data_IF_093565803460
#
_entry.id   IF_093565803460
#
_cell.length_a   1.000
_cell.length_b   1.000
_cell.length_c   1.000
_cell.angle_alpha   90.00
_cell.angle_beta   90.00
_cell.angle_gamma   90.00
#
_symmetry.space_group_name_H-M   'P 1'
#
loop_
_entity.id
_entity.type
_entity.pdbx_description
1 polymer ?
#
# COMPACT_ATOMS: atom_id res chain seq x y z
N UNK A 1 72.71 -9.13 18.71
CA UNK A 1 71.78 -8.09 17.91
C UNK A 1 70.66 -8.09 19.26
N UNK A 2 70.47 -7.89 20.82
CA UNK A 2 70.13 -6.01 21.00
C UNK A 2 68.90 -6.12 20.77
N UNK A 3 67.93 -5.55 21.32
CA UNK A 3 67.57 -5.15 22.39
C UNK A 3 65.76 -4.76 22.95
N UNK A 4 65.25 -5.81 23.63
CA UNK A 4 64.82 -4.77 25.22
C UNK A 4 64.49 -3.49 24.77
N UNK A 5 63.05 -3.35 25.25
CA UNK A 5 62.57 -2.41 26.18
C UNK A 5 60.87 -2.72 26.44
N UNK A 6 60.42 -3.12 27.65
CA UNK A 6 59.77 -2.15 28.85
C UNK A 6 58.38 -1.55 28.55
N UNK A 7 57.51 -1.86 29.05
CA UNK A 7 57.00 -1.75 30.37
C UNK A 7 56.76 -0.56 31.02
N UNK A 8 55.63 -0.25 31.91
CA UNK A 8 55.11 0.66 32.75
C UNK A 8 54.45 2.16 32.17
N UNK A 9 53.13 2.65 33.25
CA UNK A 9 52.25 1.98 34.18
C UNK A 9 51.24 3.20 34.17
N UNK A 10 50.42 2.99 35.08
CA UNK A 10 49.51 3.96 35.26
C UNK A 10 49.49 5.44 35.88
N UNK A 11 48.52 6.23 35.93
CA UNK A 11 48.62 7.62 36.70
C UNK A 11 47.28 8.01 36.88
N UNK A 12 47.16 7.97 38.39
CA UNK A 12 45.43 8.17 39.12
C UNK A 12 45.68 9.41 39.26
N UNK A 13 43.97 9.62 39.96
CA UNK A 13 43.52 10.84 40.86
C UNK A 13 43.43 12.23 40.35
N UNK A 14 42.64 13.13 40.80
CA UNK A 14 41.28 13.20 41.34
C UNK A 14 41.17 14.86 41.59
N UNK A 15 40.24 15.11 42.32
CA UNK A 15 39.62 16.31 42.79
C UNK A 15 40.05 17.97 41.73
N UNK A 16 39.30 19.16 42.12
CA UNK A 16 37.90 19.59 42.71
C UNK A 16 37.79 20.67 42.36
N UNK A 17 36.75 21.19 42.64
CA UNK A 17 36.03 22.09 42.93
C UNK A 17 35.98 23.46 42.25
N UNK A 18 34.70 24.46 41.92
CA UNK A 18 34.12 25.31 42.78
C UNK A 18 33.08 25.66 41.94
N UNK A 19 31.93 25.21 43.07
CA UNK A 19 30.85 26.08 43.58
C UNK A 19 30.50 27.28 43.16
N UNK A 20 29.43 27.94 42.53
CA UNK A 20 28.35 28.73 42.59
C UNK A 20 27.11 28.65 41.97
N UNK A 21 26.07 28.19 41.76
CA UNK A 21 24.58 28.67 43.00
C UNK A 21 24.37 30.16 42.81
N UNK A 22 22.87 29.97 41.87
CA UNK A 22 22.07 31.11 41.98
C UNK A 22 20.72 30.66 41.20
N UNK A 23 19.84 30.67 42.31
CA UNK A 23 18.14 30.37 41.80
C UNK A 23 17.64 31.03 41.01
N UNK A 24 16.63 30.29 39.64
CA UNK A 24 15.60 31.06 39.41
C UNK A 24 14.60 30.35 38.94
N UNK A 25 13.68 30.11 39.17
CA UNK A 25 12.25 29.58 38.85
C UNK A 25 11.44 30.46 38.87
N UNK A 26 10.07 30.09 38.35
CA UNK A 26 9.60 29.62 37.17
C UNK A 26 8.32 30.65 37.10
N UNK A 27 8.11 30.93 35.64
CA UNK A 27 6.94 31.64 35.29
C UNK A 27 6.20 31.09 33.99
N UNK A 28 5.43 30.00 34.45
CA UNK A 28 4.48 29.29 33.05
C UNK A 28 3.45 30.44 32.76
N UNK A 29 2.84 30.33 31.32
CA UNK A 29 1.83 31.09 30.44
C UNK A 29 1.44 30.54 29.68
N UNK A 30 1.24 29.45 29.87
CA UNK A 30 0.09 28.52 28.80
C UNK A 30 -1.01 28.78 28.95
N UNK A 31 -1.88 30.04 27.99
CA UNK A 31 -3.24 30.20 27.81
C UNK A 31 -3.34 29.28 25.93
N UNK A 32 -4.08 28.42 26.02
CA UNK A 32 -5.24 28.38 24.86
C UNK A 32 -6.11 27.42 25.79
N UNK A 33 -7.27 28.36 25.01
CA UNK A 33 -8.88 28.36 26.18
C UNK A 33 -9.53 26.79 25.39
N UNK A 34 -9.97 26.43 26.28
CA UNK A 34 -10.83 25.21 26.13
C UNK A 34 -12.04 25.84 25.82
N UNK A 35 -13.04 24.68 25.18
CA UNK A 35 -14.65 24.73 25.17
C UNK A 35 -15.82 25.90 24.96
N UNK A 36 -16.94 25.09 23.92
CA UNK A 36 -17.79 25.06 24.83
C UNK A 36 -18.25 23.86 24.62
N UNK A 37 -18.84 22.96 25.78
CA UNK A 37 -19.51 22.11 26.33
C UNK A 37 -21.11 22.16 25.72
N UNK A 38 -21.71 21.67 24.94
CA UNK A 38 -23.00 21.56 24.70
C UNK A 38 -23.94 19.88 24.06
N UNK A 39 -23.41 18.92 24.55
CA UNK A 39 -25.16 18.51 24.67
C UNK A 39 -25.67 17.78 24.05
N UNK A 40 -25.91 16.65 23.84
CA UNK A 40 -27.24 15.66 24.07
C UNK A 40 -27.10 14.16 22.83
N UNK A 41 -27.45 13.55 24.46
CA UNK A 41 -27.75 12.14 24.36
C UNK A 41 -27.89 10.88 23.73
N UNK A 42 -27.30 9.88 24.52
CA UNK A 42 -27.46 8.37 24.58
C UNK A 42 -27.32 7.78 23.16
N UNK A 43 -26.62 6.42 23.08
CA UNK A 43 -27.17 5.26 23.26
C UNK A 43 -26.07 4.46 23.90
N UNK A 44 -26.06 3.79 24.99
CA UNK A 44 -25.13 2.34 25.27
C UNK A 44 -25.75 1.49 24.17
N UNK A 45 -24.61 0.71 23.11
CA UNK A 45 -24.74 -0.13 22.66
C UNK A 45 -23.76 -1.34 23.47
N UNK A 46 -24.53 -2.38 23.27
CA UNK A 46 -23.82 -3.77 23.85
C UNK A 46 -22.96 -4.06 22.68
N UNK A 47 -21.48 -4.21 23.58
CA UNK A 47 -20.68 -5.10 22.67
C UNK A 47 -21.08 -6.84 22.30
N UNK A 48 -21.12 -6.68 21.50
CA UNK A 48 -21.64 -8.16 21.12
C UNK A 48 -20.87 -8.31 20.01
N UNK A 49 -19.48 -8.83 19.90
CA UNK A 49 -19.05 -8.82 18.05
C UNK A 49 -18.65 -10.51 18.05
N UNK A 50 -20.04 -10.97 17.64
CA UNK A 50 -20.28 -11.81 16.72
C UNK A 50 -19.62 -11.54 15.74
N UNK A 51 -19.03 -13.38 14.50
CA UNK A 51 -18.12 -13.20 13.21
C UNK A 51 -19.15 -11.91 12.50
N UNK A 52 -18.70 -10.83 11.80
CA UNK A 52 -19.31 -9.84 11.80
C UNK A 52 -20.21 -11.25 10.09
N UNK A 53 -21.30 -11.49 10.01
CA UNK A 53 -22.64 -11.67 8.70
C UNK A 53 -21.81 -10.67 7.61
N UNK A 54 -21.53 -11.18 6.22
CA UNK A 54 -21.65 -10.61 5.61
C UNK A 54 -22.21 -9.33 5.03
N UNK A 55 -22.16 -8.14 4.94
CA UNK A 55 -22.80 -7.32 4.44
C UNK A 55 -23.55 -7.22 3.18
N UNK A 56 -24.76 -7.13 2.80
CA UNK A 56 -25.79 -7.44 1.91
C UNK A 56 -24.85 -6.47 0.27
N UNK A 57 -24.05 -5.32 0.93
CA UNK A 57 -23.11 -4.40 -0.09
C UNK A 57 -22.30 -5.15 -0.80
N UNK A 58 -21.96 -6.24 -0.43
CA UNK A 58 -20.61 -7.34 -1.11
C UNK A 58 -20.65 -8.71 -0.31
N UNK A 59 -20.20 -9.57 -1.70
CA UNK A 59 -19.92 -10.28 -1.71
C UNK A 59 -19.28 -11.73 -0.08
N UNK A 60 -18.45 -10.30 0.34
CA UNK A 60 -17.70 -11.14 1.51
C UNK A 60 -16.96 -9.87 2.50
N UNK A 61 -16.61 -9.77 3.66
CA UNK A 61 -16.10 -9.20 4.44
C UNK A 61 -15.03 -8.99 4.08
N UNK A 62 -14.05 -10.65 3.79
CA UNK A 62 -12.58 -10.46 3.56
C UNK A 62 -12.30 -9.40 1.82
N UNK A 63 -13.19 -10.07 0.92
CA UNK A 63 -13.05 -9.48 -0.65
C UNK A 63 -14.35 -8.46 -0.86
N UNK A 64 -12.89 -7.30 -1.71
CA UNK A 64 -13.49 -6.12 -1.81
C UNK A 64 -14.49 -6.54 -3.02
N UNK A 65 -15.55 -5.81 -2.94
CA UNK A 65 -16.60 -5.64 -4.10
C UNK A 65 -16.17 -5.86 -5.44
N UNK A 66 -16.15 -6.74 -6.26
CA UNK A 66 -15.83 -7.32 -7.89
C UNK A 66 -15.83 -5.94 -8.65
N UNK A 67 -16.91 -4.55 -8.02
CA UNK A 67 -16.53 -3.44 -8.90
C UNK A 67 -15.33 -2.64 -8.90
N UNK A 68 -14.72 -3.15 -7.61
CA UNK A 68 -13.38 -2.42 -7.69
C UNK A 68 -12.07 -3.05 -8.47
N UNK A 69 -12.49 -4.44 -9.18
CA UNK A 69 -11.39 -4.89 -9.67
C UNK A 69 -11.44 -4.28 -11.16
N UNK A 70 -10.47 -4.61 -12.19
CA UNK A 70 -10.60 -4.08 -13.57
C UNK A 70 -11.72 -5.21 -14.26
N UNK A 71 -12.93 -4.63 -15.38
CA UNK A 71 -13.70 -5.06 -15.69
C UNK A 71 -13.22 -6.46 -16.39
N UNK A 72 -14.36 -7.18 -17.30
CA UNK A 72 -14.00 -8.40 -17.68
C UNK A 72 -14.01 -7.98 -19.05
N UNK A 73 -12.50 -8.09 -19.81
CA UNK A 73 -11.88 -8.21 -20.95
C UNK A 73 -12.80 -9.30 -22.23
N UNK A 74 -14.03 -9.19 -22.30
CA UNK A 74 -13.89 -9.95 -23.49
C UNK A 74 -13.93 -9.81 -24.93
N UNK A 75 -13.16 -10.72 -25.36
CA UNK A 75 -12.21 -10.42 -26.70
C UNK A 75 -12.92 -11.87 -27.89
N UNK A 76 -13.61 -11.93 -29.28
CA UNK A 76 -13.80 -12.92 -29.54
C UNK A 76 -12.44 -13.68 -29.68
N UNK A 77 -12.32 -14.96 -30.44
CA UNK A 77 -11.55 -15.71 -30.29
C UNK A 77 -10.87 -15.41 -31.44
N UNK A 78 -9.91 -16.34 -31.92
CA UNK A 78 -9.21 -16.23 -32.88
C UNK A 78 -10.16 -16.38 -34.05
N UNK A 79 -9.65 -14.93 -35.17
CA UNK A 79 -10.45 -14.94 -36.42
C UNK A 79 -10.50 -16.61 -37.22
N UNK A 80 -11.96 -16.94 -37.47
CA UNK A 80 -11.75 -17.98 -38.48
C UNK A 80 -11.52 -17.69 -39.14
N UNK A 81 -10.88 -19.03 -40.35
CA UNK A 81 -10.75 -18.68 -41.79
C UNK A 81 -12.01 -18.64 -42.56
N UNK A 82 -12.16 -17.64 -43.05
CA UNK A 82 -13.24 -16.84 -43.98
C UNK A 82 -13.98 -15.81 -43.57
N UNK A 83 -14.03 -15.61 -42.31
CA UNK A 83 -14.71 -14.81 -41.40
C UNK A 83 -14.45 -13.31 -41.40
N UNK A 84 -15.46 -12.14 -42.31
CA UNK A 84 -15.06 -10.85 -42.57
C UNK A 84 -13.95 -10.25 -41.34
N UNK A 85 -12.93 -10.05 -42.29
CA UNK A 85 -11.96 -8.80 -41.22
C UNK A 85 -12.79 -7.41 -40.19
N UNK A 86 -13.83 -6.81 -41.23
CA UNK A 86 -14.86 -5.97 -40.60
C UNK A 86 -15.44 -6.26 -39.60
N UNK A 87 -16.31 -7.07 -39.45
CA UNK A 87 -16.68 -8.29 -38.48
C UNK A 87 -16.30 -8.24 -37.34
N UNK A 88 -14.97 -9.11 -37.73
CA UNK A 88 -14.25 -9.25 -36.61
C UNK A 88 -13.47 -8.37 -35.70
N UNK A 89 -13.18 -7.12 -36.43
CA UNK A 89 -12.47 -5.83 -35.53
C UNK A 89 -13.35 -5.28 -34.87
N UNK A 90 -15.06 -5.04 -35.92
CA UNK A 90 -16.37 -4.92 -35.22
C UNK A 90 -16.34 -5.17 -33.50
N UNK A 91 -16.25 -6.47 -33.99
CA UNK A 91 -16.55 -7.64 -32.08
C UNK A 91 -15.71 -7.07 -31.37
N UNK A 92 -14.50 -7.13 -31.62
CA UNK A 92 -12.83 -6.17 -31.14
C UNK A 92 -13.50 -4.91 -30.53
N UNK A 93 -13.63 -4.22 -30.86
CA UNK A 93 -14.22 -2.57 -30.38
C UNK A 93 -15.16 -2.96 -29.81
N UNK A 94 -15.97 -3.49 -29.97
CA UNK A 94 -17.57 -4.09 -29.08
C UNK A 94 -17.01 -3.78 -27.48
N UNK A 95 -16.18 -5.14 -27.31
CA UNK A 95 -15.76 -5.43 -26.22
C UNK A 95 -14.82 -4.71 -25.48
N UNK A 96 -14.04 -3.87 -26.31
CA UNK A 96 -13.07 -2.79 -25.35
C UNK A 96 -14.11 -1.92 -24.83
N UNK A 97 -15.50 -1.69 -25.91
CA UNK A 97 -15.71 -0.13 -25.15
C UNK A 97 -16.91 -0.61 -24.67
N UNK A 98 -17.26 -1.97 -24.17
CA UNK A 98 -18.24 -2.57 -23.10
C UNK A 98 -17.07 -2.09 -22.05
N UNK A 99 -15.75 -2.95 -22.03
CA UNK A 99 -14.89 -2.88 -20.85
C UNK A 99 -14.98 -1.87 -20.26
N UNK A 100 -14.24 -0.81 -21.06
CA UNK A 100 -14.27 0.78 -20.95
C UNK A 100 -15.27 1.38 -20.16
N UNK A 101 -16.84 1.05 -20.65
CA UNK A 101 -17.73 1.82 -20.44
C UNK A 101 -18.43 1.08 -18.63
N UNK A 102 -18.53 -0.39 -18.62
CA UNK A 102 -18.35 -1.04 -17.58
C UNK A 102 -17.37 -0.49 -16.22
N UNK A 103 -15.97 -0.25 -16.45
CA UNK A 103 -14.58 0.49 -16.07
C UNK A 103 -15.13 1.60 -15.23
N UNK A 104 -15.32 2.44 -16.24
CA UNK A 104 -15.65 4.01 -15.72
C UNK A 104 -17.07 4.27 -14.97
N UNK A 105 -17.54 3.08 -15.48
CA UNK A 105 -19.49 2.95 -14.33
C UNK A 105 -18.59 3.08 -13.13
N UNK A 106 -18.21 1.94 -12.90
CA UNK A 106 -17.71 1.44 -11.58
C UNK A 106 -16.94 2.31 -10.77
N UNK A 107 -15.86 2.59 -11.76
CA UNK A 107 -15.27 4.20 -10.98
C UNK A 107 -15.60 5.39 -10.91
N UNK A 108 -16.74 5.57 -11.63
CA UNK A 108 -17.38 6.67 -11.53
C UNK A 108 -18.14 7.50 -10.72
N UNK A 109 -19.10 5.92 -10.43
CA UNK A 109 -20.52 5.94 -10.21
C UNK A 109 -20.49 5.14 -9.03
N UNK A 110 -20.26 3.59 -9.62
CA UNK A 110 -20.38 2.57 -8.72
C UNK A 110 -19.72 2.60 -7.01
N UNK A 111 -18.45 2.71 -7.26
CA UNK A 111 -17.84 2.82 -6.17
C UNK A 111 -17.92 3.68 -5.15
N UNK A 112 -17.87 5.00 -5.68
CA UNK A 112 -17.93 6.54 -4.53
C UNK A 112 -19.27 6.58 -4.10
N UNK A 113 -20.28 5.85 -4.35
CA UNK A 113 -21.49 5.26 -4.04
C UNK A 113 -21.54 4.44 -2.88
N UNK A 114 -21.02 3.77 -3.35
CA UNK A 114 -21.05 2.18 -2.57
C UNK A 114 -19.82 2.66 -0.89
N UNK A 115 -18.80 3.75 -1.11
CA UNK A 115 -17.61 3.82 -0.77
C UNK A 115 -18.11 5.23 0.03
N UNK A 116 -19.39 5.76 0.00
CA UNK A 116 -19.98 7.27 0.67
C UNK A 116 -20.29 6.81 2.39
N UNK A 117 -21.29 5.85 2.64
CA UNK A 117 -21.06 5.63 3.98
C UNK A 117 -20.47 5.17 4.59
N UNK A 118 -19.37 4.74 4.10
CA UNK A 118 -18.19 3.90 4.79
C UNK A 118 -17.20 5.04 5.24
N UNK A 119 -16.75 5.95 4.48
CA UNK A 119 -16.02 6.97 4.39
C UNK A 119 -16.78 8.37 5.91
N UNK A 120 -18.10 8.07 5.52
CA UNK A 120 -18.74 9.15 6.59
C UNK A 120 -18.35 8.15 7.78
N UNK A 121 -18.82 7.21 8.12
CA UNK A 121 -18.17 6.58 9.93
C UNK A 121 -17.12 6.20 9.83
N UNK A 122 -15.90 6.39 8.56
CA UNK A 122 -14.90 6.33 8.70
C UNK A 122 -14.02 7.46 9.69
N UNK A 123 -14.70 9.22 9.02
CA UNK A 123 -14.16 9.72 9.40
C UNK A 123 -14.27 10.24 10.51
N UNK A 124 -16.30 9.90 11.19
CA UNK A 124 -16.55 9.99 12.09
C UNK A 124 -15.79 9.43 13.63
N UNK A 125 -15.00 8.15 12.84
CA UNK A 125 -14.60 7.13 13.88
C UNK A 125 -12.59 7.75 14.28
N UNK A 126 -12.53 9.11 13.56
CA UNK A 126 -10.95 9.39 13.50
C UNK A 126 -10.14 8.55 12.43
N UNK A 127 -10.59 8.04 11.75
CA UNK A 127 -10.07 7.22 10.81
C UNK A 127 -9.26 6.08 11.85
N UNK A 128 -7.89 5.57 11.19
CA UNK A 128 -7.23 4.49 11.59
C UNK A 128 -7.27 3.97 12.98
N UNK A 129 -7.46 5.25 14.18
CA UNK A 129 -7.16 4.99 15.49
C UNK A 129 -8.80 4.69 16.10
N UNK A 130 -9.81 5.08 15.38
CA UNK A 130 -11.29 4.11 16.15
C UNK A 130 -11.53 3.26 15.50
N UNK A 131 -10.77 2.48 13.90
CA UNK A 131 -10.76 1.09 13.61
C UNK A 131 -10.43 0.09 14.40
N UNK A 132 -9.29 0.03 15.09
CA UNK A 132 -8.38 -0.45 16.17
C UNK A 132 -9.22 -0.69 17.02
N UNK A 133 -9.92 0.25 17.74
CA UNK A 133 -10.77 0.31 18.72
C UNK A 133 -11.88 -0.15 18.43
N UNK A 134 -12.64 -0.11 17.57
CA UNK A 134 -14.08 -0.01 17.24
C UNK A 134 -14.70 -1.30 16.61
N UNK A 135 -13.60 -1.81 15.72
CA UNK A 135 -13.36 -3.16 14.91
C UNK A 135 -14.61 -3.23 14.03
N UNK A 136 -15.48 -2.70 13.60
CA UNK A 136 -16.55 -2.45 12.69
C UNK A 136 -16.11 -2.60 11.43
N UNK A 137 -15.19 -2.09 11.07
CA UNK A 137 -14.27 -2.07 9.56
C UNK A 137 -13.95 -3.36 9.03
N UNK A 138 -14.63 -3.73 7.71
CA UNK A 138 -13.85 -4.93 7.22
C UNK A 138 -12.36 -4.93 6.56
N UNK A 139 -12.58 -5.78 6.11
CA UNK A 139 -11.54 -5.83 5.11
C UNK A 139 -11.38 -5.41 3.40
N UNK A 140 -12.69 -5.86 3.23
CA UNK A 140 -13.43 -5.19 1.59
C UNK A 140 -14.04 -3.44 2.27
N UNK A 141 -13.99 -3.40 3.15
CA UNK A 141 -14.34 -2.14 3.12
C UNK A 141 -13.49 -1.18 3.23
N UNK A 142 -12.05 -1.59 3.46
CA UNK A 142 -10.50 -0.92 3.41
C UNK A 142 -10.27 -0.87 2.19
N UNK A 143 -10.64 -2.04 1.55
CA UNK A 143 -9.84 -1.91 0.18
C UNK A 143 -10.74 -1.06 -1.06
N UNK A 144 -12.39 -0.88 -0.68
CA UNK A 144 -12.94 -0.17 -1.16
C UNK A 144 -12.87 1.58 -1.40
N UNK A 145 -12.37 1.59 0.27
CA UNK A 145 -12.05 2.96 0.38
C UNK A 145 -10.80 3.24 -0.45
N UNK A 146 -9.80 2.80 -0.52
CA UNK A 146 -8.57 2.63 -0.91
C UNK A 146 -8.15 2.71 -2.27
N UNK A 147 -9.02 1.76 -2.97
CA UNK A 147 -9.04 1.71 -4.51
C UNK A 147 -9.77 3.03 -4.75
N UNK A 148 -11.03 3.56 -3.88
CA UNK A 148 -12.23 4.31 -5.22
C UNK A 148 -11.65 5.56 -4.93
N UNK A 149 -10.40 6.05 -3.76
CA UNK A 149 -9.76 7.11 -3.45
C UNK A 149 -8.38 7.14 -4.69
N UNK A 150 -8.09 5.86 -4.96
CA UNK A 150 -7.31 5.63 -6.31
C UNK A 150 -7.77 6.34 -7.61
N UNK A 151 -8.67 5.70 -7.38
CA UNK A 151 -9.70 6.51 -8.87
C UNK A 151 -10.40 7.20 -8.94
N UNK A 152 -11.19 7.91 -7.77
CA UNK A 152 -12.04 9.31 -7.93
C UNK A 152 -10.96 9.99 -8.48
N UNK A 153 -9.48 10.27 -7.73
CA UNK A 153 -9.17 11.33 -8.57
C UNK A 153 -7.76 11.53 -9.84
N UNK A 154 -7.64 9.97 -10.05
CA UNK A 154 -7.60 10.09 -11.93
C UNK A 154 -8.75 10.24 -12.99
N UNK A 155 -10.23 10.28 -12.47
CA UNK A 155 -11.54 10.40 -13.52
C UNK A 155 -11.22 11.72 -14.07
N UNK A 156 -10.41 12.87 -13.09
CA UNK A 156 -10.55 14.50 -13.90
C UNK A 156 -9.51 14.45 -15.31
N UNK A 157 -8.51 13.74 -14.83
CA UNK A 157 -7.09 13.49 -15.56
C UNK A 157 -7.74 12.79 -16.63
N UNK A 158 -8.29 11.37 -16.60
CA UNK A 158 -8.89 10.38 -17.64
C UNK A 158 -9.90 11.23 -18.15
N UNK A 159 -10.84 12.29 -17.83
CA UNK A 159 -11.89 13.06 -18.57
C UNK A 159 -10.88 14.07 -19.10
N UNK A 160 -10.25 14.45 -19.37
CA UNK A 160 -9.65 15.86 -19.93
C UNK A 160 -8.81 14.86 -21.04
N UNK A 161 -8.11 13.87 -20.61
CA UNK A 161 -7.58 13.10 -21.94
C UNK A 161 -8.25 12.65 -22.87
N UNK A 162 -9.54 12.21 -22.81
CA UNK A 162 -10.62 11.54 -23.41
C UNK A 162 -11.23 12.35 -23.98
N UNK A 163 -11.35 13.80 -23.45
CA UNK A 163 -11.72 15.21 -24.25
C UNK A 163 -11.19 15.71 -25.37
N UNK A 164 -9.52 15.18 -25.28
CA UNK A 164 -8.14 15.77 -26.07
C UNK A 164 -8.69 14.76 -27.22
N UNK A 165 -8.32 13.69 -26.88
CA UNK A 165 -7.52 12.19 -27.41
C UNK A 165 -8.90 11.72 -28.35
N UNK A 166 -10.03 12.57 -27.78
CA UNK A 166 -11.26 11.44 -28.71
C UNK A 166 -11.45 10.28 -28.80
N UNK A 167 -11.50 10.10 -30.28
CA UNK A 167 -11.27 8.73 -30.29
C UNK A 167 -10.35 8.17 -30.54
N UNK A 168 -8.81 8.77 -30.54
CA UNK A 168 -7.61 7.99 -30.43
C UNK A 168 -7.58 7.31 -29.11
N UNK A 169 -8.48 7.99 -27.95
CA UNK A 169 -8.19 7.55 -26.06
C UNK A 169 -7.94 5.91 -25.69
N UNK A 170 -8.22 4.76 -26.24
CA UNK A 170 -7.57 3.99 -26.60
C UNK A 170 -6.00 3.55 -26.79
N UNK A 171 -5.49 4.11 -27.63
CA UNK A 171 -4.10 4.13 -28.18
C UNK A 171 -3.02 5.10 -27.06
N UNK A 172 -3.62 5.77 -26.38
CA UNK A 172 -3.15 6.58 -25.62
C UNK A 172 -3.34 5.64 -24.25
N UNK A 173 -4.37 5.37 -23.88
CA UNK A 173 -4.79 4.24 -22.53
C UNK A 173 -3.75 3.14 -22.40
N UNK A 174 -3.81 2.52 -24.24
CA UNK A 174 -2.81 0.78 -24.22
C UNK A 174 -1.14 1.98 -23.63
N UNK A 175 -0.78 2.74 -23.86
CA UNK A 175 0.43 3.44 -23.41
C UNK A 175 0.81 4.01 -21.81
N UNK A 176 -0.46 4.54 -21.51
CA UNK A 176 -0.27 4.75 -20.00
C UNK A 176 -1.33 4.63 -19.27
N UNK A 177 -0.70 3.50 -18.56
CA UNK A 177 -1.21 2.53 -17.61
C UNK A 177 -1.44 3.38 -16.48
N UNK A 178 -0.99 4.82 -15.88
CA UNK A 178 -0.76 5.68 -15.15
C UNK A 178 -2.11 6.52 -14.41
N UNK A 179 -2.79 6.63 -16.02
CA UNK A 179 -3.85 7.53 -15.97
C UNK A 179 -5.00 7.27 -15.54
N UNK A 180 -5.36 5.87 -16.37
CA UNK A 180 -6.21 4.66 -16.26
C UNK A 180 -7.07 4.77 -14.69
N UNK A 181 -8.02 4.12 -13.94
CA UNK A 181 -8.62 4.03 -12.82
C UNK A 181 -8.45 2.57 -12.76
N UNK A 182 -8.33 1.65 -11.81
CA UNK A 182 -7.88 0.72 -11.56
C UNK A 182 -8.83 -0.09 -12.65
N UNK A 183 -10.33 -0.32 -12.38
CA UNK A 183 -11.21 -0.75 -13.12
C UNK A 183 -11.13 -0.95 -14.71
N UNK A 184 -10.41 -0.02 -14.95
CA UNK A 184 -10.18 0.18 -16.30
C UNK A 184 -8.58 -0.24 -17.36
N UNK A 185 -7.98 -1.03 -16.29
CA UNK A 185 -6.64 -1.88 -16.58
C UNK A 185 -6.97 -2.72 -18.00
N UNK A 186 -6.28 -2.88 -18.61
CA UNK A 186 -6.20 -4.27 -19.57
C UNK A 186 -5.46 -5.09 -18.80
N UNK A 187 -5.63 -6.68 -18.99
CA UNK A 187 -4.54 -7.65 -18.14
C UNK A 187 -3.43 -7.34 -18.62
N UNK A 188 -3.08 -7.19 -19.90
CA UNK A 188 -1.65 -7.46 -20.34
C UNK A 188 -0.96 -6.25 -19.94
N UNK A 189 -1.62 -5.16 -19.46
CA UNK A 189 -0.44 -3.72 -18.79
C UNK A 189 -0.70 -4.45 -17.72
N UNK A 190 -1.52 -4.98 -16.66
CA UNK A 190 -1.23 -5.20 -15.30
C UNK A 190 0.06 -6.26 -15.33
N UNK A 191 0.14 -7.07 -16.23
CA UNK A 191 0.92 -7.96 -16.41
C UNK A 191 2.54 -7.03 -16.31
N UNK A 192 2.56 -6.57 -17.67
CA UNK A 192 3.31 -5.54 -17.84
C UNK A 192 4.02 -5.08 -16.78
N UNK A 193 3.63 -4.14 -16.40
CA UNK A 193 3.62 -3.03 -14.80
C UNK A 193 3.89 -3.94 -13.70
N UNK A 194 3.48 -5.40 -13.77
CA UNK A 194 4.31 -5.98 -12.56
C UNK A 194 5.65 -6.89 -13.05
N UNK A 195 5.50 -7.08 -14.06
CA UNK A 195 6.76 -7.29 -14.90
C UNK A 195 8.26 -6.18 -14.51
N UNK A 196 7.42 -5.15 -14.93
CA UNK A 196 8.43 -3.98 -14.82
C UNK A 196 8.90 -3.76 -13.24
N UNK A 197 8.02 -3.83 -12.14
CA UNK A 197 7.87 -3.68 -10.75
C UNK A 197 9.11 -4.84 -10.41
N UNK A 198 8.74 -5.87 -10.55
CA UNK A 198 9.65 -6.97 -10.26
C UNK A 198 10.58 -6.90 -10.77
N UNK A 199 11.23 -6.51 -12.11
CA UNK A 199 12.90 -6.16 -12.21
C UNK A 199 13.71 -5.58 -11.55
N UNK A 200 12.07 -4.07 -11.28
CA UNK A 200 13.04 -3.03 -10.21
C UNK A 200 13.45 -3.50 -8.86
N UNK A 201 12.21 -4.25 -8.28
CA UNK A 201 12.66 -5.23 -7.10
C UNK A 201 14.09 -5.75 -6.83
N UNK A 202 13.77 -6.48 -7.77
CA UNK A 202 15.47 -7.57 -8.23
C UNK A 202 16.95 -6.99 -8.42
N UNK A 203 16.61 -5.51 -9.29
CA UNK A 203 17.79 -4.74 -9.20
C UNK A 203 18.17 -3.54 -7.66
N UNK A 204 17.17 -3.21 -7.19
CA UNK A 204 17.10 -2.92 -5.99
C UNK A 204 17.86 -3.79 -5.40
N UNK A 205 17.40 -4.57 -4.90
CA UNK A 205 18.55 -6.10 -4.19
C UNK A 205 19.82 -6.27 -4.55
N UNK A 206 19.76 -6.18 -5.70
CA UNK A 206 21.49 -6.59 -6.40
C UNK A 206 21.73 -5.23 -6.24
N UNK A 207 22.03 -3.96 -5.87
CA UNK A 207 22.24 -2.99 -5.50
C UNK A 207 22.94 -2.95 -3.48
N UNK A 208 21.50 -3.80 -3.19
CA UNK A 208 22.42 -4.38 -1.82
C UNK A 208 23.37 -5.44 -1.31
N UNK A 209 23.77 -6.01 -2.39
CA UNK A 209 24.85 -7.15 -2.08
C UNK A 209 25.99 -6.75 -2.26
N UNK A 210 26.70 -6.83 -1.18
CA UNK A 210 26.80 -7.62 -0.15
C UNK A 210 27.04 -6.48 1.34
N UNK A 211 26.22 -5.81 1.26
CA UNK A 211 25.56 -4.85 2.09
C UNK A 211 25.14 -5.63 3.41
N UNK A 212 25.60 -4.51 4.51
CA UNK A 212 25.12 -4.87 6.01
C UNK A 212 23.47 -4.31 6.19
N UNK A 213 22.89 -3.85 5.08
CA UNK A 213 21.78 -3.51 5.69
C UNK A 213 20.36 -5.37 5.40
N UNK A 214 21.07 -5.71 4.98
CA UNK A 214 20.15 -7.28 4.74
C UNK A 214 19.81 -8.06 6.11
N UNK A 215 18.53 -7.92 6.22
CA UNK A 215 18.36 -9.10 7.40
C UNK A 215 18.97 -8.35 8.67
N UNK A 216 18.64 -7.41 8.70
CA UNK A 216 18.81 -6.42 9.88
C UNK A 216 17.90 -6.12 10.83
N UNK A 217 17.52 -6.16 11.90
CA UNK A 217 16.18 -5.26 12.46
C UNK A 217 16.59 -3.81 12.86
N UNK A 218 15.45 -3.52 12.50
CA UNK A 218 14.52 -2.46 12.13
C UNK A 218 13.21 -1.77 13.23
N UNK A 219 13.25 -1.39 14.25
CA UNK A 219 12.50 -0.96 15.07
C UNK A 219 11.24 -0.10 14.65
N UNK A 220 11.98 0.94 13.16
CA UNK A 220 10.75 1.83 12.64
C UNK A 220 11.59 2.80 11.52
N UNK A 221 10.34 3.36 11.24
CA UNK A 221 11.26 4.17 9.90
C UNK A 221 11.95 5.53 10.03
N UNK A 222 12.38 5.72 11.23
CA UNK A 222 13.48 6.69 11.12
C UNK A 222 14.24 6.30 11.59
N UNK A 223 15.01 5.16 11.85
CA UNK A 223 15.95 4.16 11.97
C UNK A 223 16.78 3.91 10.35
N UNK A 224 15.75 4.09 9.34
CA UNK A 224 16.24 3.48 8.13
C UNK A 224 17.20 5.10 7.33
N UNK A 225 18.32 4.44 6.71
CA UNK A 225 18.70 5.07 6.30
C UNK A 225 18.39 5.22 4.62
N UNK A 226 18.82 6.35 4.02
CA UNK A 226 18.24 6.88 2.73
C UNK A 226 18.10 5.41 1.92
N UNK A 227 19.02 4.92 1.62
CA UNK A 227 19.37 3.64 0.81
C UNK A 227 18.23 3.12 1.14
N UNK A 228 17.89 2.42 2.12
CA UNK A 228 17.06 1.55 2.53
C UNK A 228 14.97 2.18 2.49
N UNK A 229 15.29 3.06 2.99
CA UNK A 229 13.95 4.08 2.64
C UNK A 229 13.45 3.55 1.32
N UNK A 230 14.23 4.08 0.42
CA UNK A 230 14.72 4.03 -1.34
C UNK A 230 13.99 2.70 -1.53
N UNK A 231 14.91 1.39 -1.03
CA UNK A 231 14.31 0.77 -1.54
C UNK A 231 13.03 -0.38 -0.67
N UNK A 232 12.85 0.17 0.13
CA UNK A 232 11.58 -0.29 1.00
C UNK A 232 10.29 0.56 -0.44
N UNK A 233 10.78 1.55 -0.45
CA UNK A 233 9.37 2.42 -1.35
C UNK A 233 9.81 1.81 -3.03
N UNK A 234 10.68 0.75 -3.25
CA UNK A 234 11.02 0.10 -4.94
C UNK A 234 10.32 -1.03 -4.61
N UNK A 235 10.53 -2.38 -3.66
CA UNK A 235 9.92 -2.96 -3.43
C UNK A 235 8.17 -3.31 -3.25
N UNK A 236 7.74 -2.11 -2.09
CA UNK A 236 6.20 -1.47 -2.37
C UNK A 236 5.57 -0.84 -3.66
N UNK A 237 6.48 -0.25 -4.30
CA UNK A 237 6.59 0.89 -5.24
C UNK A 237 5.64 1.99 -5.23
N UNK A 238 5.84 2.96 -4.03
CA UNK A 238 5.43 4.32 -3.79
C UNK A 238 6.25 5.29 -4.24
N UNK A 239 6.95 4.93 -4.63
CA UNK A 239 7.81 5.78 -5.81
C UNK A 239 7.77 5.38 -7.25
N UNK A 240 7.91 6.32 -8.00
CA UNK A 240 7.73 6.36 -9.46
C UNK A 240 9.46 5.80 -10.15
N UNK A 241 9.42 5.18 -11.20
CA UNK A 241 10.48 4.56 -11.80
C UNK A 241 11.86 6.21 -11.64
N UNK A 242 10.94 7.54 -12.22
CA UNK A 242 11.45 8.48 -12.78
C UNK A 242 12.40 9.33 -11.46
N UNK A 243 12.18 8.48 -10.29
CA UNK A 243 12.21 9.30 -9.07
C UNK A 243 14.20 8.68 -9.44
N UNK A 244 14.52 10.04 -8.85
CA UNK A 244 15.98 10.12 -9.02
C UNK A 244 16.48 9.47 -7.70
N UNK A 245 16.78 8.09 -7.74
CA UNK A 245 17.30 7.62 -6.65
C UNK A 245 18.72 7.96 -6.41
N UNK A 246 18.96 8.88 -6.79
CA UNK A 246 21.01 9.48 -6.74
C UNK A 246 20.75 11.16 -6.28
N UNK A 247 19.77 11.66 -6.31
CA UNK A 247 19.71 13.23 -5.89
C UNK A 247 19.08 13.22 -4.52
N UNK A 248 19.53 14.72 -3.58
CA UNK A 248 19.55 14.51 -2.32
C UNK A 248 18.33 14.29 -1.66
N UNK A 249 17.96 13.91 -0.57
CA UNK A 249 16.81 13.55 0.53
C UNK A 249 16.24 14.80 0.60
N UNK A 250 16.01 16.00 -0.22
CA UNK A 250 15.35 16.96 0.62
C UNK A 250 15.27 17.83 -1.05
N UNK A 251 13.75 17.83 -1.37
CA UNK A 251 12.83 17.87 -0.04
C UNK A 251 11.97 16.56 -0.34
N UNK A 252 12.61 15.73 -1.57
CA UNK A 252 12.01 14.68 -1.25
C UNK A 252 11.57 13.40 -0.15
N UNK A 253 12.65 13.44 0.35
CA UNK A 253 12.60 12.84 1.45
C UNK A 253 11.72 12.72 2.38
N UNK A 254 11.18 14.40 2.77
CA UNK A 254 10.25 14.44 3.53
C UNK A 254 8.71 13.63 3.18
N UNK A 255 8.48 13.90 2.51
CA UNK A 255 7.45 13.30 0.92
C UNK A 255 7.40 11.67 1.13
N UNK A 256 8.78 11.55 0.67
CA UNK A 256 8.83 9.30 0.79
C UNK A 256 8.64 9.42 2.21
N UNK A 257 9.40 9.36 3.82
CA UNK A 257 9.05 9.36 4.95
C UNK A 257 7.30 9.11 4.79
N UNK A 258 6.38 10.39 4.60
CA UNK A 258 5.21 10.53 4.99
C UNK A 258 4.46 9.36 4.00
N UNK A 259 4.92 9.08 3.02
CA UNK A 259 3.67 8.10 2.30
C UNK A 259 4.49 6.69 2.85
N UNK A 260 5.90 6.39 3.22
CA UNK A 260 6.40 5.20 3.72
C UNK A 260 5.41 4.79 4.97
N UNK A 261 5.13 6.07 5.83
CA UNK A 261 4.64 5.97 7.57
C UNK A 261 3.12 5.49 7.37
N UNK A 262 2.59 6.36 5.76
CA UNK A 262 0.96 6.27 6.27
C UNK A 262 0.91 4.54 5.21
N UNK A 263 1.84 4.44 4.79
CA UNK A 263 1.63 2.79 4.45
C UNK A 263 2.15 1.93 5.17
N UNK A 264 3.17 1.72 5.82
CA UNK A 264 2.87 1.07 6.83
C UNK A 264 1.47 0.88 7.97
N UNK A 265 0.98 1.61 7.63
CA UNK A 265 -0.42 1.52 8.59
C UNK A 265 -1.41 1.28 7.97
N UNK A 266 -1.51 1.50 6.91
CA UNK A 266 -2.31 0.67 5.90
C UNK A 266 -2.20 -0.69 5.62
N UNK A 267 -0.81 -1.49 5.72
CA UNK A 267 -0.46 -2.66 5.65
C UNK A 267 -0.42 -3.54 6.63
N UNK A 268 -0.28 -2.80 8.14
CA UNK A 268 -0.71 -3.04 9.14
C UNK A 268 -1.90 -3.40 10.06
N UNK A 269 -2.74 -2.37 9.23
CA UNK A 269 -4.27 -2.83 9.21
C UNK A 269 -4.90 -3.79 8.10
N UNK A 270 -4.05 -4.22 6.97
CA UNK A 270 -4.82 -4.85 6.47
C UNK A 270 -4.13 -6.48 6.55
N UNK A 271 -2.99 -6.61 7.20
CA UNK A 271 -2.75 -7.96 8.15
C UNK A 271 -3.60 -7.94 9.45
N UNK A 272 -3.89 -7.70 9.83
CA UNK A 272 -4.92 -7.47 11.15
C UNK A 272 -6.17 -8.18 10.25
N UNK A 273 -6.93 -7.14 9.35
CA UNK A 273 -8.28 -7.54 8.67
C UNK A 273 -8.12 -8.89 8.08
N UNK A 274 -7.38 -9.28 7.60
CA UNK A 274 -7.03 -10.72 6.92
C UNK A 274 -7.17 -11.52 7.76
N UNK A 275 -6.26 -11.87 8.98
CA UNK A 275 -6.37 -12.47 10.27
C UNK A 275 -7.77 -12.63 10.70
N UNK A 276 -8.70 -11.35 10.76
CA UNK A 276 -10.09 -11.20 11.50
C UNK A 276 -10.83 -11.83 10.61
N UNK A 277 -10.88 -11.83 8.98
CA UNK A 277 -11.39 -12.36 8.11
C UNK A 277 -11.86 -13.71 7.67
N UNK A 278 -10.66 -14.48 8.68
CA UNK A 278 -10.56 -16.07 8.15
C UNK A 278 -9.50 -16.13 7.41
N UNK A 279 -8.68 -15.45 7.26
CA UNK A 279 -6.89 -15.71 6.99
C UNK A 279 -6.96 -15.87 5.17
N UNK A 280 -5.79 -15.84 4.70
CA UNK A 280 -5.28 -15.84 3.36
C UNK A 280 -6.20 -17.40 2.64
N UNK A 281 -6.83 -18.13 3.50
CA UNK A 281 -8.06 -18.78 2.47
C UNK A 281 -9.04 -18.60 2.36
N UNK A 282 -9.71 -17.24 2.56
CA UNK A 282 -10.55 -16.74 2.10
C UNK A 282 -10.77 -16.10 1.31
N UNK A 283 -9.06 -15.33 0.82
CA UNK A 283 -8.92 -14.79 -0.36
C UNK A 283 -9.04 -15.08 -1.55
N UNK A 284 -10.14 -14.55 -2.56
CA UNK A 284 -10.34 -14.53 -3.78
C UNK A 284 -9.13 -14.48 -4.65
N UNK A 285 -8.94 -15.19 -5.31
CA UNK A 285 -7.55 -15.54 -6.43
C UNK A 285 -7.45 -14.19 -6.55
N UNK A 286 -8.01 -13.18 -7.24
CA UNK A 286 -7.15 -11.73 -8.03
C UNK A 286 -6.82 -10.79 -6.41
N UNK A 287 -7.98 -11.36 -5.04
CA UNK A 287 -7.82 -10.60 -3.93
C UNK A 287 -5.94 -11.20 -3.76
N UNK A 288 -5.88 -12.23 -3.77
CA UNK A 288 -4.55 -12.69 -2.90
C UNK A 288 -3.45 -11.98 -3.80
N UNK A 289 -3.74 -12.41 -5.12
CA UNK A 289 -2.67 -11.41 -5.64
C UNK A 289 -1.67 -10.05 -5.76
N UNK A 290 -3.45 -8.68 -5.43
CA UNK A 290 -3.40 -8.07 -4.96
C UNK A 290 -2.73 -7.64 -3.51
N UNK A 291 -2.90 -8.74 -2.06
CA UNK A 291 -2.65 -8.92 -1.57
C UNK A 291 -1.15 -9.00 -1.31
N UNK A 292 -0.61 -10.16 -2.03
CA UNK A 292 0.71 -10.41 -2.15
C UNK A 292 2.02 -8.67 -2.66
N UNK A 293 1.23 -8.51 -3.90
CA UNK A 293 2.03 -7.43 -4.73
C UNK A 293 1.73 -5.82 -3.41
N UNK A 294 0.75 -5.54 -2.72
CA UNK A 294 0.76 -4.56 -1.87
C UNK A 294 1.65 -4.76 -0.89
N UNK A 295 2.46 -6.11 -0.62
CA UNK A 295 3.31 -6.60 0.54
C UNK A 295 4.63 -6.47 -0.40
N UNK A 296 5.03 -6.59 -1.10
CA UNK A 296 6.01 -6.56 -2.02
C UNK A 296 6.81 -7.54 -2.70
N UNK A 297 5.54 -8.95 -2.39
CA UNK A 297 6.01 -10.15 -2.53
C UNK A 297 5.85 -10.62 -4.64
N UNK A 298 6.58 -10.96 -5.26
CA UNK A 298 6.58 -11.39 -6.47
C UNK A 298 5.62 -12.07 -6.79
N UNK A 299 4.60 -12.10 -8.15
CA UNK A 299 3.77 -12.92 -8.19
C UNK A 299 3.26 -13.32 -9.90
N UNK A 300 4.69 -12.96 -10.52
CA UNK A 300 4.58 -13.55 -11.71
C UNK A 300 4.87 -15.05 -11.20
N UNK A 301 4.33 -15.94 -12.87
CA UNK A 301 5.38 -17.15 -12.33
C UNK A 301 4.90 -18.30 -11.04
N UNK A 302 4.37 -17.64 -10.52
CA UNK A 302 4.07 -18.33 -9.28
C UNK A 302 2.31 -18.79 -8.78
N UNK A 303 2.14 -20.02 -8.91
CA UNK A 303 0.58 -21.10 -8.27
C UNK A 303 0.00 -20.24 -7.19
N UNK A 304 -1.56 -19.98 -7.17
CA UNK A 304 -1.81 -20.00 -6.06
C UNK A 304 -1.61 -20.79 -4.73
N UNK A 305 -1.23 -21.83 -4.97
CA UNK A 305 -0.80 -22.40 -3.80
C UNK A 305 0.44 -21.81 -2.87
N UNK A 306 1.69 -21.15 -3.56
CA UNK A 306 2.76 -20.62 -3.70
C UNK A 306 2.58 -18.74 -2.49
N UNK A 307 1.43 -18.49 -3.56
CA UNK A 307 0.92 -17.14 -3.11
C UNK A 307 0.44 -17.12 -1.80
N UNK A 308 -0.35 -17.78 -1.50
CA UNK A 308 -0.92 -18.28 -0.24
C UNK A 308 0.31 -18.75 1.18
N UNK A 309 1.12 -19.40 0.19
CA UNK A 309 1.99 -19.86 1.41
C UNK A 309 3.13 -18.79 1.58
N UNK A 310 3.44 -17.80 0.84
CA UNK A 310 4.07 -16.89 1.02
C UNK A 310 3.13 -15.30 1.67
N UNK A 311 2.32 -14.93 1.15
CA UNK A 311 1.52 -14.51 2.46
C UNK A 311 0.73 -15.01 3.58
N UNK A 312 0.86 -16.54 3.78
CA UNK A 312 0.82 -16.40 5.55
C UNK A 312 2.31 -16.68 5.99
N UNK A 313 3.08 -16.73 5.09
CA UNK A 313 4.34 -16.57 5.93
C UNK A 313 4.83 -15.21 6.23
N UNK A 314 4.36 -13.88 5.12
CA UNK A 314 4.43 -12.34 5.72
C UNK A 314 3.40 -12.37 7.06
N UNK A 315 2.34 -13.12 7.31
CA UNK A 315 1.31 -12.56 8.69
C UNK A 315 1.74 -13.26 9.50
N UNK A 316 2.72 -14.24 9.19
CA UNK A 316 3.05 -15.44 10.82
C UNK A 316 4.62 -14.50 11.11
N UNK A 317 5.44 -13.82 9.99
CA UNK A 317 6.26 -13.50 10.60
C UNK A 317 5.96 -12.04 11.35
N UNK A 318 5.00 -11.24 10.59
CA UNK A 318 4.27 -10.38 11.43
C UNK A 318 3.90 -10.20 12.88
N UNK A 319 3.37 -11.54 12.91
CA UNK A 319 3.25 -12.21 14.69
C UNK A 319 4.11 -12.70 15.09
N UNK A 320 5.36 -12.57 14.74
CA UNK A 320 6.47 -13.08 15.72
C UNK A 320 7.33 -12.00 16.09
N UNK A 321 6.52 -10.48 15.58
CA UNK A 321 7.29 -9.06 16.32
C UNK A 321 8.54 -8.66 15.24
N UNK A 322 8.31 -9.60 14.03
CA UNK A 322 9.37 -9.20 13.19
C UNK A 322 8.43 -7.89 12.10
N UNK A 323 9.46 -6.16 12.17
CA UNK A 323 8.86 -5.44 11.91
C UNK A 323 8.47 -5.18 10.30
N UNK A 324 7.74 -4.59 9.85
CA UNK A 324 7.60 -4.56 8.30
C UNK A 324 8.50 -3.84 7.54
N UNK A 325 9.35 -3.04 8.22
CA UNK A 325 10.50 -2.59 7.51
C UNK A 325 11.85 -3.77 7.44
N UNK A 326 11.94 -4.68 8.62
CA UNK A 326 12.64 -5.45 8.52
C UNK A 326 12.50 -6.96 7.06
N UNK A 327 10.79 -7.30 7.24
CA UNK A 327 9.99 -7.98 6.29
C UNK A 327 10.46 -7.44 4.33
N UNK A 328 10.69 -5.96 4.63
CA UNK A 328 10.70 -5.23 3.00
C UNK A 328 12.18 -5.34 3.05
N UNK A 329 13.39 -4.89 3.99
CA UNK A 329 14.64 -5.27 3.62
C UNK A 329 15.38 -6.71 3.50
N UNK A 330 14.50 -7.74 4.28
CA UNK A 330 14.50 -9.51 3.99
C UNK A 330 15.20 -9.70 2.47
N UNK A 331 15.93 -10.59 2.36
CA UNK A 331 15.99 -11.42 0.56
C UNK A 331 14.99 -12.26 0.61
N UNK A 332 14.64 -11.93 -0.39
CA UNK A 332 12.93 -12.93 -1.31
C UNK A 332 13.13 -13.99 -1.14
N UNK A 333 12.66 -14.78 -0.03
CA UNK A 333 12.79 -16.55 -0.22
C UNK A 333 12.70 -16.73 -1.56
N UNK A 334 13.30 -17.39 -2.06
CA UNK A 334 13.99 -17.97 -3.85
C UNK A 334 11.97 -18.04 -4.59
#
# INVERSE_FOLDING_TARGET
>A
MTSTATTLVAGKVAAAATAAAARGRPAVRGVFTLLPLQSKKKAFYSTSSAPSQPDPRYDSPINAPLSTLPAHLDLPPPRKPGESLFGYYFKIGKGYLSFYKTGLKNAAWVNPRLAGPVMSRWRDDRGYAGIVQNKWITRSDLQLLKRNQHDFRRIPLFAVLFTVCGEFTPFVVALFSNIVPITCRIPSQIESDRKKRERRIKASFEAFLPSTSINRPVEGLDKLTWKEKVHCSTVVGRHSGLWPSRILPLPFGFVLHKRLSRYEVYISTDDLLIAKGGGVMKLSPPELGIACVDRGIRVLGKSEQQLRAELQRWLTDSKKGITIWERWLALPTS
#
